data_IF_250290527764
#
_entry.id   IF_250290527764
#
_cell.length_a   1.000
_cell.length_b   1.000
_cell.length_c   1.000
_cell.angle_alpha   90.00
_cell.angle_beta   90.00
_cell.angle_gamma   90.00
#
_symmetry.space_group_name_H-M   'P 1'
#
loop_
_entity.id
_entity.type
_entity.pdbx_description
1 polymer ?
#
# COMPACT_ATOMS: atom_id res chain seq x y z
N UNK A 1 -5.91 20.83 -16.37
CA UNK A 1 -5.24 19.89 -17.09
C UNK A 1 -3.53 20.39 -16.14
N UNK A 2 -2.90 21.01 -15.72
CA UNK A 2 -1.54 21.67 -15.51
C UNK A 2 -1.47 20.91 -13.71
N UNK A 3 -2.83 20.74 -13.29
CA UNK A 3 -2.56 20.23 -11.80
C UNK A 3 -2.36 19.01 -11.64
N UNK A 4 -2.98 18.30 -12.53
CA UNK A 4 -2.39 16.45 -13.11
C UNK A 4 -0.69 16.40 -12.58
N UNK A 5 -0.05 17.47 -13.07
CA UNK A 5 1.37 17.22 -13.24
C UNK A 5 1.97 16.56 -12.07
N UNK A 6 1.34 16.84 -10.86
CA UNK A 6 2.11 16.65 -9.99
C UNK A 6 2.08 14.87 -9.77
N UNK A 7 1.03 14.19 -10.32
CA UNK A 7 0.94 13.29 -9.87
C UNK A 7 2.43 12.22 -10.65
N UNK A 8 3.10 12.51 -11.56
CA UNK A 8 4.39 11.85 -11.87
C UNK A 8 5.58 12.54 -10.41
N UNK A 9 5.32 13.48 -9.89
CA UNK A 9 6.38 13.81 -8.92
C UNK A 9 6.19 12.85 -7.59
N UNK A 10 4.40 12.85 -7.19
CA UNK A 10 4.03 11.64 -5.89
C UNK A 10 4.81 10.33 -6.45
N UNK A 11 4.49 10.05 -7.90
CA UNK A 11 4.93 8.22 -8.42
C UNK A 11 6.60 8.15 -8.13
N UNK A 12 7.86 9.42 -8.48
CA UNK A 12 8.70 9.48 -8.03
C UNK A 12 8.71 9.23 -6.53
N UNK A 13 8.44 10.06 -6.05
CA UNK A 13 8.88 9.94 -4.38
C UNK A 13 8.06 8.82 -3.82
N UNK A 14 7.04 8.14 -4.48
CA UNK A 14 7.18 6.85 -3.88
C UNK A 14 7.80 5.61 -4.39
N UNK A 15 8.08 5.77 -5.33
CA UNK A 15 9.93 4.70 -6.31
C UNK A 15 11.06 5.22 -5.02
N UNK A 16 11.56 6.43 -5.04
CA UNK A 16 12.36 6.36 -4.18
C UNK A 16 12.31 6.51 -3.10
N UNK A 17 11.09 7.36 -2.45
CA UNK A 17 11.21 7.43 -0.48
C UNK A 17 10.20 6.02 -0.12
N UNK A 18 9.26 5.82 -0.85
CA UNK A 18 8.93 4.47 -0.53
C UNK A 18 9.63 3.01 -0.83
N UNK A 19 9.52 3.06 -1.93
CA UNK A 19 10.44 1.55 -2.50
C UNK A 19 11.81 1.36 -2.77
N UNK A 20 12.71 2.61 -2.18
CA UNK A 20 13.77 2.75 -1.79
C UNK A 20 14.34 2.63 -2.58
N UNK A 21 13.91 2.59 -4.23
CA UNK A 21 15.21 2.39 -5.74
C UNK A 21 16.47 2.76 -5.29
N UNK A 22 16.61 3.95 -4.52
CA UNK A 22 18.56 4.44 -4.32
C UNK A 22 19.37 3.74 -3.43
N UNK A 23 18.83 2.94 -2.80
CA UNK A 23 19.60 2.52 -1.46
C UNK A 23 20.06 0.72 -1.75
N UNK A 24 19.20 0.87 -3.00
CA UNK A 24 19.42 -0.92 -3.69
C UNK A 24 21.39 -0.77 -3.98
N UNK A 25 22.32 -1.09 -4.44
CA UNK A 25 23.58 -1.76 -4.90
C UNK A 25 23.81 -2.78 -5.69
N UNK A 26 23.02 -2.71 -6.31
CA UNK A 26 23.01 -3.87 -7.63
C UNK A 26 23.46 -3.58 -9.13
N UNK A 27 24.11 -5.06 -9.77
CA UNK A 27 25.07 -3.96 -11.02
C UNK A 27 23.90 -3.92 -11.74
N UNK A 28 24.28 -2.60 -12.92
CA UNK A 28 23.07 -2.35 -13.81
C UNK A 28 21.94 -2.85 -15.03
N UNK A 29 22.14 -4.47 -14.91
CA UNK A 29 21.53 -5.11 -15.53
C UNK A 29 20.27 -5.92 -14.40
N UNK A 30 21.03 -6.69 -13.03
CA UNK A 30 20.07 -6.98 -11.96
C UNK A 30 19.26 -5.33 -11.74
N UNK A 31 19.93 -3.80 -11.38
CA UNK A 31 19.23 -2.89 -10.86
C UNK A 31 17.63 -2.40 -12.42
N UNK A 32 18.06 -2.79 -13.38
CA UNK A 32 17.08 -2.74 -14.58
C UNK A 32 16.00 -3.75 -14.06
N UNK A 33 16.35 -5.05 -13.45
CA UNK A 33 15.01 -6.19 -13.42
C UNK A 33 14.54 -5.65 -11.91
N UNK A 34 15.19 -5.05 -11.10
CA UNK A 34 14.35 -4.89 -9.90
C UNK A 34 13.69 -3.65 -10.08
N UNK A 35 13.85 -2.52 -11.02
CA UNK A 35 13.56 -1.70 -11.11
C UNK A 35 11.88 -1.51 -12.02
N UNK A 36 11.63 -2.56 -13.03
CA UNK A 36 10.73 -3.45 -13.53
C UNK A 36 9.61 -3.51 -12.23
N UNK A 37 10.51 -4.25 -11.52
CA UNK A 37 9.23 -4.67 -10.72
C UNK A 37 8.87 -3.26 -9.73
N UNK A 38 9.59 -2.61 -9.35
CA UNK A 38 9.60 -1.54 -8.17
C UNK A 38 8.46 -0.84 -9.24
N UNK A 39 8.82 -0.43 -10.25
CA UNK A 39 7.92 0.87 -10.57
C UNK A 39 6.46 0.43 -10.88
N UNK A 40 6.33 -1.04 -11.02
CA UNK A 40 4.34 -1.72 -11.33
C UNK A 40 4.25 -1.45 -9.61
N UNK A 41 4.67 -1.55 -8.30
CA UNK A 41 4.21 -1.53 -6.89
C UNK A 41 4.41 0.19 -6.63
N UNK A 42 5.52 0.70 -7.41
CA UNK A 42 5.11 2.04 -6.96
C UNK A 42 3.74 2.71 -7.84
N UNK A 43 3.21 2.19 -8.67
CA UNK A 43 2.17 2.44 -9.54
C UNK A 43 1.06 1.91 -8.61
N UNK A 44 0.77 1.27 -8.25
CA UNK A 44 -0.29 0.37 -7.09
C UNK A 44 -0.19 1.04 -6.08
N UNK A 45 0.85 1.55 -5.40
CA UNK A 45 0.62 2.59 -4.09
C UNK A 45 0.16 3.49 -4.66
N UNK A 46 0.80 4.09 -5.40
CA UNK A 46 0.21 5.69 -6.35
C UNK A 46 -1.39 5.32 -6.37
N UNK A 47 -2.68 4.33 -7.02
CA UNK A 47 -3.83 3.83 -7.04
C UNK A 47 -4.36 4.16 -5.83
N UNK A 48 -4.00 3.41 -5.16
CA UNK A 48 -4.12 3.36 -3.45
C UNK A 48 -4.40 4.78 -2.53
N UNK A 49 -3.42 5.34 -3.20
CA UNK A 49 -3.52 6.84 -2.43
C UNK A 49 -4.13 7.75 -3.12
N UNK A 50 -4.80 7.55 -4.57
CA UNK A 50 -5.68 8.24 -5.26
C UNK A 50 -7.21 7.68 -4.87
N UNK A 51 -7.15 6.62 -4.83
CA UNK A 51 -8.62 5.44 -4.62
C UNK A 51 -9.04 5.78 -3.24
N UNK A 52 -8.40 5.99 -2.16
CA UNK A 52 -8.50 6.56 -1.03
C UNK A 52 -8.98 8.33 -1.16
N UNK A 53 -8.50 8.66 -1.86
CA UNK A 53 -8.80 10.57 -1.88
C UNK A 53 -10.30 10.92 -2.73
N UNK A 54 -9.93 9.79 -3.67
CA UNK A 54 -11.63 9.88 -4.13
C UNK A 54 -12.01 9.43 -4.56
N UNK A 55 -12.30 8.10 -3.99
CA UNK A 55 -13.26 6.93 -4.10
C UNK A 55 -13.32 6.50 -3.09
N UNK A 56 -13.45 6.92 -1.64
CA UNK A 56 -13.24 6.19 -0.20
C UNK A 56 -14.16 5.10 0.13
N UNK A 57 -15.31 5.52 -0.88
CA UNK A 57 -16.70 4.21 -0.21
C UNK A 57 -16.72 3.17 -0.95
N UNK A 58 -15.97 3.06 -2.04
CA UNK A 58 -16.04 2.42 -3.30
C UNK A 58 -15.57 0.66 -2.30
N UNK A 59 -16.31 -0.74 -2.51
CA UNK A 59 -15.75 -1.85 -1.96
C UNK A 59 -14.17 -1.82 -1.89
N UNK A 60 -13.61 -2.41 -0.75
CA UNK A 60 -12.48 -2.60 -0.36
C UNK A 60 -12.11 -4.27 -1.33
N UNK A 61 -12.83 -4.52 -1.99
CA UNK A 61 -12.52 -5.95 -2.79
C UNK A 61 -11.58 -5.15 -4.26
N UNK A 62 -12.28 -3.83 -4.46
CA UNK A 62 -11.68 -3.19 -5.89
C UNK A 62 -10.11 -3.04 -5.67
N UNK A 63 -9.43 -2.92 -4.54
CA UNK A 63 -8.36 -2.74 -4.34
C UNK A 63 -7.43 -3.59 -3.81
N UNK A 64 -7.99 -5.05 -2.73
CA UNK A 64 -7.49 -5.96 -2.23
C UNK A 64 -7.95 -7.47 -2.59
N UNK A 65 -7.37 -8.27 -2.33
CA UNK A 65 -7.63 -9.51 -3.01
C UNK A 65 -8.20 -10.34 -1.46
N UNK A 66 -9.38 -11.33 -1.76
CA UNK A 66 -10.02 -11.99 -0.84
C UNK A 66 -8.92 -12.20 0.29
N UNK A 67 -7.98 -12.36 0.37
CA UNK A 67 -6.98 -13.12 1.24
C UNK A 67 -6.76 -12.07 2.04
N UNK A 68 -6.18 -10.78 1.34
CA UNK A 68 -5.71 -9.43 1.87
C UNK A 68 -6.95 -9.50 3.39
N UNK A 69 -8.12 -8.78 2.32
CA UNK A 69 -9.01 -8.49 3.58
C UNK A 69 -9.39 -9.87 4.45
N UNK A 70 -9.52 -10.85 4.23
CA UNK A 70 -9.39 -11.32 5.48
C UNK A 70 -8.53 -11.42 6.46
N UNK A 71 -7.37 -11.31 6.07
CA UNK A 71 -5.83 -11.12 7.18
C UNK A 71 -6.58 -9.73 7.58
N UNK A 72 -6.58 -8.61 6.71
CA UNK A 72 -6.56 -6.92 7.53
C UNK A 72 -7.94 -7.25 8.38
N UNK A 73 -8.98 -7.81 8.39
CA UNK A 73 -10.11 -8.52 9.19
C UNK A 73 -9.68 -9.00 10.42
N UNK A 74 -8.71 -9.74 10.27
CA UNK A 74 -8.43 -10.69 11.03
C UNK A 74 -7.54 -9.67 12.43
N UNK A 75 -6.51 -8.53 12.02
CA UNK A 75 -5.68 -7.73 12.75
C UNK A 75 -6.34 -6.52 12.96
N UNK A 76 -7.19 -5.94 12.40
CA UNK A 76 -8.66 -5.10 12.81
C UNK A 76 -9.26 -5.20 14.49
N UNK A 77 -9.23 -4.43 14.93
CA UNK A 77 -9.74 -4.26 16.11
C UNK A 77 -10.87 -3.99 16.30
N UNK A 78 -11.36 -3.10 15.45
CA UNK A 78 -13.25 -2.71 14.82
C UNK A 78 -12.81 -2.82 13.50
N UNK A 79 -14.21 -3.45 13.36
CA UNK A 79 -14.36 -4.02 12.09
C UNK A 79 -15.79 -2.74 11.56
N UNK A 80 -15.71 -1.86 10.52
CA UNK A 80 -17.02 -0.91 9.81
C UNK A 80 -18.11 -2.17 9.46
N UNK A 81 -19.48 -1.75 9.57
CA UNK A 81 -19.69 -2.63 8.94
C UNK A 81 -20.11 -2.91 7.41
N UNK A 82 -19.75 -1.85 6.49
CA UNK A 82 -19.12 -1.89 5.07
C UNK A 82 -17.65 -1.86 5.10
N UNK A 83 -17.14 -2.58 4.30
CA UNK A 83 -15.38 -2.53 3.80
C UNK A 83 -15.38 -2.01 2.89
N UNK A 84 -15.03 -0.64 2.94
CA UNK A 84 -14.62 -0.02 2.03
C UNK A 84 -13.13 0.36 1.74
N UNK A 85 -12.76 1.24 0.31
CA UNK A 85 -11.48 1.66 0.28
C UNK A 85 -10.86 2.57 1.29
N UNK A 86 -11.41 3.54 1.80
CA UNK A 86 -11.02 3.75 3.46
C UNK A 86 -10.52 3.41 4.37
N UNK A 87 -11.29 1.97 4.78
CA UNK A 87 -11.28 1.00 5.74
C UNK A 87 -9.98 0.18 5.52
N UNK A 88 -9.83 -0.47 3.99
CA UNK A 88 -8.76 -1.25 3.55
C UNK A 88 -7.09 -0.50 3.83
N UNK A 89 -7.34 0.91 3.04
CA UNK A 89 -6.18 1.95 2.98
C UNK A 89 -5.83 1.91 4.38
N UNK A 90 -6.88 2.87 5.47
CA UNK A 90 -6.39 2.88 6.55
C UNK A 90 -5.88 1.28 7.30
N UNK A 91 -6.61 0.74 7.13
CA UNK A 91 -6.06 -0.96 7.78
C UNK A 91 -4.54 -1.40 7.39
N UNK A 92 -4.37 -1.06 6.03
CA UNK A 92 -2.67 -1.41 5.38
C UNK A 92 -2.08 -0.41 6.09
N UNK A 93 -2.57 1.16 6.11
CA UNK A 93 -1.57 1.83 6.64
C UNK A 93 -1.29 1.71 8.49
N UNK A 94 -2.31 1.17 9.32
CA UNK A 94 -1.79 1.13 10.80
C UNK A 94 -1.01 0.10 10.71
N UNK A 95 -0.78 -1.31 9.46
CA UNK A 95 0.17 -2.10 9.52
C UNK A 95 1.42 -1.59 9.35
N UNK A 96 1.65 -0.46 8.56
CA UNK A 96 2.73 1.10 8.56
C UNK A 96 3.24 1.22 9.45
N UNK A 97 2.53 1.67 10.77
CA UNK A 97 2.56 2.31 11.53
C UNK A 97 1.86 3.75 11.68
N UNK A 98 1.08 3.70 11.35
CA UNK A 98 0.33 4.87 11.00
C UNK A 98 -0.86 4.98 12.64
N UNK A 99 -0.89 6.02 13.32
CA UNK A 99 -1.10 6.43 14.36
C UNK A 99 -2.20 7.65 14.15
N UNK A 100 -3.55 6.86 14.25
CA UNK A 100 -4.64 8.24 14.42
C UNK A 100 -4.52 9.05 15.38
N UNK A 101 -3.05 9.94 15.74
CA UNK A 101 -3.09 11.01 16.72
C UNK A 101 -3.41 12.34 16.55
N UNK A 102 -4.44 12.50 15.05
CA UNK A 102 -5.23 13.97 14.98
C UNK A 102 -5.65 13.22 13.98
N UNK A 103 -7.35 13.42 14.09
CA UNK A 103 -8.43 13.56 13.33
C UNK A 103 -8.45 13.52 11.91
N UNK A 104 -8.27 12.90 10.62
CA UNK A 104 -7.98 13.03 9.38
C UNK A 104 -6.59 13.54 8.84
N UNK A 105 -5.43 12.81 9.42
CA UNK A 105 -4.14 13.11 8.94
C UNK A 105 -3.97 11.94 8.10
N UNK A 106 -3.31 13.17 6.66
CA UNK A 106 -3.41 12.41 5.52
C UNK A 106 -1.90 11.08 5.61
N UNK A 107 -2.41 10.24 4.92
CA UNK A 107 -1.59 8.97 5.09
C UNK A 107 -0.21 8.89 4.08
N UNK A 108 0.50 9.19 4.63
CA UNK A 108 1.97 9.40 4.20
C UNK A 108 2.17 8.01 3.39
N UNK A 109 2.99 8.49 2.09
CA UNK A 109 3.56 6.99 1.61
C UNK A 109 4.32 5.95 1.90
N UNK A 110 5.19 6.60 2.85
CA UNK A 110 6.39 5.57 3.79
C UNK A 110 5.54 4.62 4.52
N UNK A 111 4.38 5.07 5.47
CA UNK A 111 3.79 4.26 6.10
C UNK A 111 2.75 3.27 5.12
N UNK A 112 2.26 3.88 4.20
CA UNK A 112 1.65 3.13 3.35
C UNK A 112 2.67 1.59 2.48
N UNK A 113 3.44 1.96 2.24
CA UNK A 113 4.52 0.87 1.25
C UNK A 113 5.19 0.39 2.78
N UNK A 114 5.50 0.53 4.15
CA UNK A 114 5.72 -0.27 5.21
C UNK A 114 4.60 -1.52 5.38
N UNK A 115 3.60 -0.58 5.22
CA UNK A 115 2.10 -1.25 5.57
C UNK A 115 1.57 -2.69 4.54
N UNK A 116 1.81 -2.42 2.84
CA UNK A 116 1.69 -3.24 1.99
C UNK A 116 2.65 -4.16 2.01
N UNK A 117 4.10 -3.85 2.49
CA UNK A 117 5.22 -5.21 2.47
C UNK A 117 4.57 -5.55 3.84
N UNK A 118 4.16 -4.92 4.87
CA UNK A 118 3.97 -6.27 5.73
C UNK A 118 2.90 -7.01 5.72
N UNK A 119 1.59 -6.42 5.34
CA UNK A 119 0.70 -7.29 4.47
C UNK A 119 1.08 -8.33 3.71
N UNK A 120 2.03 -8.37 2.75
CA UNK A 120 2.46 -9.70 1.70
C UNK A 120 3.22 -10.83 2.51
N UNK A 121 3.81 -10.13 3.55
CA UNK A 121 4.74 -11.09 4.68
C UNK A 121 3.23 -11.98 4.96
N UNK A 122 2.48 -11.38 5.32
CA UNK A 122 1.22 -11.82 6.65
C UNK A 122 0.73 -12.79 5.34
N UNK A 123 0.70 -12.53 4.08
CA UNK A 123 -0.12 -13.68 3.11
C UNK A 123 0.35 -14.98 2.82
N UNK A 124 1.69 -14.65 2.70
CA UNK A 124 2.71 -15.89 2.60
C UNK A 124 3.15 -16.49 3.78
N UNK A 125 2.99 -15.93 5.12
CA UNK A 125 3.04 -16.46 6.43
C UNK A 125 1.62 -17.17 6.60
N UNK A 126 0.60 -16.66 6.18
CA UNK A 126 -0.41 -17.70 6.07
C UNK A 126 -1.08 -18.99 5.03
N UNK A 127 -0.47 -18.79 3.74
CA UNK A 127 -0.32 -19.64 2.48
C UNK A 127 0.62 -21.05 3.57
N UNK A 128 1.99 -20.42 4.22
CA UNK A 128 2.80 -21.29 4.62
C UNK A 128 2.23 -22.28 5.70
N UNK A 129 1.15 -21.27 6.28
CA UNK A 129 0.33 -21.89 7.97
C UNK A 129 -0.91 -23.28 7.04
N UNK A 130 -1.08 -22.97 5.96
CA UNK A 130 -1.78 -23.47 5.65
C UNK A 130 -1.63 -25.24 4.89
N UNK A 131 -0.38 -25.02 4.17
CA UNK A 131 0.49 -26.03 3.65
C UNK A 131 1.16 -27.07 4.52
N UNK A 132 0.81 -26.65 5.60
CA UNK A 132 1.91 -27.42 7.05
C UNK A 132 1.18 -28.18 7.48
#
# INVERSE_FOLDING_TARGET
WYSYRWRVEEYHKILKSGCQVERYRLAADSMKTLLGFLAVIAVELLQLTYLHRTQPDLAAIEILNPLQIKLLKAKSPKLPKVLTVSWAVVAVARLGGYLEHRHQTPIGIQVLWRGWLKLHDLCEGWQLAIET
#
